data_IF_408089695221
#
_entry.id   IF_408089695221
#
_cell.length_a   1.000
_cell.length_b   1.000
_cell.length_c   1.000
_cell.angle_alpha   90.00
_cell.angle_beta   90.00
_cell.angle_gamma   90.00
#
_symmetry.space_group_name_H-M   'P 1'
#
loop_
_entity.id
_entity.type
_entity.pdbx_description
1 polymer ?
#
# COMPACT_ATOMS: atom_id res chain seq x y z
N UNK A 1 7.20 12.77 -21.74
CA UNK A 1 7.95 12.32 -22.84
C UNK A 1 8.97 10.90 -22.44
N UNK A 2 7.77 10.26 -22.60
CA UNK A 2 8.07 8.43 -22.69
C UNK A 2 9.60 8.28 -22.35
N UNK A 3 10.73 8.89 -21.88
CA UNK A 3 11.93 8.48 -21.72
C UNK A 3 12.09 8.38 -19.48
N UNK A 4 12.65 7.15 -19.15
CA UNK A 4 12.76 6.50 -18.46
C UNK A 4 13.02 7.74 -17.35
N UNK A 5 12.72 8.12 -16.23
CA UNK A 5 13.14 9.27 -14.90
C UNK A 5 13.19 8.15 -13.87
N UNK A 6 14.42 8.56 -12.84
CA UNK A 6 14.55 7.85 -11.67
C UNK A 6 13.23 7.98 -11.06
N UNK A 7 13.19 6.77 -10.79
CA UNK A 7 11.98 6.83 -9.32
C UNK A 7 12.63 7.69 -8.00
N UNK A 8 11.40 8.96 -7.80
CA UNK A 8 11.47 9.39 -6.46
C UNK A 8 11.62 8.54 -5.06
N UNK A 9 11.23 7.32 -5.28
CA UNK A 9 10.66 6.18 -4.05
C UNK A 9 12.63 6.05 -3.80
N UNK A 10 12.79 6.02 -3.25
CA UNK A 10 14.45 5.73 -2.80
C UNK A 10 14.85 4.84 -1.85
N UNK A 11 15.34 4.20 -1.30
CA UNK A 11 16.23 3.18 -0.11
C UNK A 11 16.84 4.43 0.57
N UNK A 12 18.02 5.21 0.08
CA UNK A 12 18.61 6.22 1.11
C UNK A 12 17.42 7.48 1.60
N UNK A 13 15.78 7.12 1.26
CA UNK A 13 15.40 8.09 2.02
C UNK A 13 14.64 7.63 3.93
N UNK A 14 14.92 6.27 3.92
CA UNK A 14 14.99 5.76 5.23
C UNK A 14 16.27 5.65 5.27
N UNK A 15 17.36 6.10 5.28
CA UNK A 15 18.27 6.78 6.31
C UNK A 15 18.59 7.74 6.44
N UNK A 16 18.07 8.86 5.44
CA UNK A 16 17.22 10.26 5.83
C UNK A 16 16.79 10.34 7.06
N UNK A 17 15.51 9.84 7.33
CA UNK A 17 14.33 9.70 8.31
C UNK A 17 14.78 9.30 9.55
N UNK A 18 15.56 8.32 9.16
CA UNK A 18 16.12 7.49 10.28
C UNK A 18 17.06 8.74 10.79
N UNK A 19 17.98 9.35 10.32
CA UNK A 19 18.70 10.00 10.98
C UNK A 19 18.13 11.38 11.88
N UNK A 20 17.00 11.68 10.91
CA UNK A 20 16.04 12.90 11.54
C UNK A 20 15.15 12.35 13.26
N UNK A 21 14.74 10.73 13.20
CA UNK A 21 14.66 10.34 14.08
C UNK A 21 15.51 10.20 15.20
N UNK A 22 16.61 10.10 15.16
CA UNK A 22 17.94 9.44 16.43
C UNK A 22 18.33 11.04 16.68
N UNK A 23 18.38 12.28 15.51
CA UNK A 23 18.41 13.41 16.04
C UNK A 23 16.99 13.70 17.43
N UNK A 24 15.51 13.17 17.26
CA UNK A 24 14.87 13.30 18.58
C UNK A 24 15.11 12.54 19.86
N UNK A 25 15.83 11.40 19.90
CA UNK A 25 16.22 10.54 20.74
C UNK A 25 15.27 9.78 21.41
N UNK A 26 13.85 9.59 20.48
CA UNK A 26 12.97 8.41 20.61
C UNK A 26 13.53 6.93 20.86
N UNK A 27 12.65 6.00 21.13
CA UNK A 27 13.02 4.75 21.52
C UNK A 27 12.61 4.23 19.79
N UNK A 28 13.66 3.51 19.11
CA UNK A 28 13.35 3.06 18.01
C UNK A 28 13.13 1.10 17.96
N UNK A 29 12.26 1.03 17.79
CA UNK A 29 11.65 -0.85 17.88
C UNK A 29 11.60 -1.01 16.67
N UNK A 30 11.71 -2.18 16.26
CA UNK A 30 11.39 -2.89 15.58
C UNK A 30 9.63 -3.55 16.05
N UNK A 31 8.85 -3.78 14.32
CA UNK A 31 7.88 -4.01 14.71
C UNK A 31 7.76 -5.98 14.65
N UNK A 32 6.74 -6.35 15.13
CA UNK A 32 6.47 -7.83 15.23
C UNK A 32 6.22 -8.35 14.01
N UNK A 33 6.34 -9.49 13.39
CA UNK A 33 5.50 -10.05 12.29
C UNK A 33 4.71 -9.46 12.41
N UNK A 34 3.29 -9.57 11.12
CA UNK A 34 2.20 -9.25 10.68
C UNK A 34 1.55 -10.82 9.80
N UNK A 35 0.44 -11.44 10.70
CA UNK A 35 -0.11 -11.87 9.70
C UNK A 35 -1.15 -11.75 8.90
N UNK A 36 -1.14 -11.88 7.66
CA UNK A 36 -2.64 -12.26 6.79
C UNK A 36 -3.62 -11.24 7.50
N UNK A 37 -3.71 -11.87 8.43
CA UNK A 37 -5.34 -11.26 8.82
C UNK A 37 -5.37 -10.16 9.34
N UNK A 38 -4.29 -9.70 9.55
CA UNK A 38 -4.19 -8.15 10.18
C UNK A 38 -4.35 -7.00 9.04
N UNK A 39 -3.69 -7.41 7.62
CA UNK A 39 -3.77 -7.01 6.38
C UNK A 39 -4.89 -7.22 5.40
N UNK A 40 -5.92 -8.17 6.29
CA UNK A 40 -6.98 -8.70 5.30
C UNK A 40 -8.26 -7.86 6.22
N UNK A 41 -7.86 -6.76 7.34
CA UNK A 41 -9.19 -5.60 7.40
C UNK A 41 -9.24 -4.52 6.81
N UNK A 42 -8.38 -4.86 5.79
CA UNK A 42 -8.74 -3.69 4.37
C UNK A 42 -8.48 -4.20 2.93
N UNK A 43 -7.87 -5.12 3.30
CA UNK A 43 -7.39 -5.38 1.90
C UNK A 43 -8.00 -7.00 1.30
N UNK A 44 -8.54 -7.54 -0.02
CA UNK A 44 -9.00 -8.74 -0.15
C UNK A 44 -8.10 -10.11 -0.03
N UNK A 45 -8.72 -10.83 0.34
CA UNK A 45 -7.64 -11.68 0.78
C UNK A 45 -7.10 -12.08 -0.68
N UNK A 46 -7.98 -12.75 -1.64
CA UNK A 46 -7.02 -12.99 -3.41
C UNK A 46 -6.17 -11.67 -3.82
N UNK A 47 -6.49 -10.97 -3.37
CA UNK A 47 -5.41 -9.67 -3.44
C UNK A 47 -3.92 -10.19 -2.91
N UNK A 48 -4.08 -10.55 -1.49
CA UNK A 48 -3.14 -10.77 -0.41
C UNK A 48 -1.91 -11.59 -1.09
N UNK A 49 -3.17 -12.92 -1.47
CA UNK A 49 -2.54 -14.18 -2.11
C UNK A 49 -1.92 -14.10 -3.57
N UNK A 50 -2.66 -13.29 -4.04
CA UNK A 50 -1.95 -12.25 -5.23
C UNK A 50 -0.67 -12.31 -5.60
N UNK A 51 -0.17 -10.89 -4.25
CA UNK A 51 0.95 -10.29 -4.09
C UNK A 51 1.70 -10.83 -3.68
N UNK A 52 1.35 -12.50 -2.71
CA UNK A 52 2.67 -13.21 -2.12
C UNK A 52 3.32 -14.23 -3.26
N UNK A 53 2.21 -14.67 -4.23
CA UNK A 53 2.75 -15.52 -5.03
C UNK A 53 3.16 -15.16 -6.77
N UNK A 54 3.03 -14.03 -6.41
CA UNK A 54 3.11 -13.32 -7.63
C UNK A 54 4.40 -13.50 -8.50
N UNK A 55 5.37 -12.87 -7.75
CA UNK A 55 6.68 -13.29 -8.28
C UNK A 55 7.13 -15.05 -8.88
N UNK A 56 7.22 -15.26 -8.00
CA UNK A 56 7.03 -16.93 -8.02
C UNK A 56 7.26 -17.54 -9.41
N UNK A 57 5.53 -17.07 -9.36
CA UNK A 57 4.45 -17.70 -11.00
C UNK A 57 4.71 -16.88 -11.95
N UNK A 58 5.28 -15.69 -11.77
CA UNK A 58 5.58 -14.48 -13.06
C UNK A 58 7.28 -15.33 -13.27
N UNK A 59 8.00 -15.80 -12.53
CA UNK A 59 9.16 -16.75 -12.97
C UNK A 59 9.20 -17.55 -13.83
N UNK A 60 8.19 -18.41 -13.75
CA UNK A 60 7.54 -19.65 -14.02
C UNK A 60 7.07 -19.91 -15.33
N UNK A 61 7.04 -18.53 -16.21
CA UNK A 61 6.37 -18.19 -17.45
C UNK A 61 7.65 -18.28 -18.68
N UNK A 62 7.23 -18.87 -19.39
CA UNK A 62 8.09 -18.78 -20.59
C UNK A 62 8.28 -17.50 -20.95
N UNK A 63 9.79 -17.15 -21.34
CA UNK A 63 10.38 -15.73 -21.59
C UNK A 63 10.25 -14.77 -21.03
N UNK A 64 9.41 -14.78 -19.65
CA UNK A 64 9.15 -13.95 -18.73
C UNK A 64 10.12 -12.76 -18.22
N UNK A 65 9.10 -11.20 -18.78
CA UNK A 65 10.03 -9.73 -18.65
C UNK A 65 10.32 -10.09 -17.29
N UNK A 66 11.54 -9.09 -16.55
CA UNK A 66 12.36 -8.88 -15.61
C UNK A 66 11.21 -8.75 -14.88
N UNK A 67 10.75 -7.80 -15.03
CA UNK A 67 9.51 -7.54 -13.98
C UNK A 67 7.85 -7.77 -14.39
N UNK A 68 7.34 -8.42 -13.75
CA UNK A 68 5.86 -8.17 -13.41
C UNK A 68 5.11 -7.50 -14.09
N UNK A 69 4.31 -7.83 -15.27
CA UNK A 69 3.38 -6.28 -15.99
C UNK A 69 2.29 -6.89 -16.26
N UNK A 70 0.93 -6.08 -16.24
CA UNK A 70 -0.12 -5.98 -16.69
C UNK A 70 -0.18 -5.65 -19.07
N UNK A 71 -0.57 -6.85 -19.53
CA UNK A 71 -1.06 -6.47 -20.59
C UNK A 71 -2.27 -5.56 -21.00
N UNK A 72 -3.09 -5.62 -20.00
CA UNK A 72 -4.55 -4.74 -20.13
C UNK A 72 -4.75 -4.89 -18.60
N UNK A 73 -4.89 -3.48 -18.42
CA UNK A 73 -5.60 -2.54 -17.07
C UNK A 73 -7.19 -2.84 -17.28
N UNK A 74 -7.53 -3.60 -15.61
CA UNK A 74 -9.10 -3.52 -15.58
C UNK A 74 -9.60 -2.35 -15.13
N UNK A 75 -8.92 -1.53 -14.51
CA UNK A 75 -9.30 0.01 -13.61
C UNK A 75 -9.48 0.69 -14.74
N UNK A 76 -10.66 1.95 -14.38
CA UNK A 76 -11.28 2.54 -14.96
C UNK A 76 -12.21 2.43 -16.15
N UNK A 77 -12.68 0.81 -16.28
CA UNK A 77 -13.69 0.64 -17.24
C UNK A 77 -15.56 0.20 -16.65
N UNK A 78 -15.33 1.04 -15.90
CA UNK A 78 -16.74 0.63 -15.30
C UNK A 78 -18.12 0.25 -15.75
N UNK A 79 -18.28 0.38 -17.29
CA UNK A 79 -18.80 -0.03 -17.93
C UNK A 79 -18.47 -0.96 -18.38
N UNK A 80 -17.74 -1.98 -18.22
CA UNK A 80 -17.30 -3.23 -18.35
C UNK A 80 -16.95 -3.83 -17.48
N UNK A 81 -17.68 -3.97 -16.28
CA UNK A 81 -17.38 -5.01 -14.98
C UNK A 81 -16.65 -6.16 -15.40
N UNK A 82 -15.40 -6.60 -14.99
CA UNK A 82 -15.07 -7.95 -15.41
C UNK A 82 -15.76 -9.11 -14.96
N UNK A 83 -16.39 -10.22 -15.31
CA UNK A 83 -17.25 -11.01 -15.23
C UNK A 83 -16.71 -12.18 -14.42
N UNK A 84 -15.39 -12.16 -14.49
CA UNK A 84 -14.74 -13.43 -13.70
C UNK A 84 -13.06 -12.93 -13.66
N UNK A 85 -12.63 -13.43 -12.58
CA UNK A 85 -11.10 -13.41 -12.08
C UNK A 85 -10.32 -14.09 -13.12
N UNK A 86 -9.24 -13.27 -13.37
CA UNK A 86 -8.46 -14.34 -14.42
C UNK A 86 -7.36 -15.34 -13.89
N UNK A 87 -7.44 -16.47 -14.79
CA UNK A 87 -6.19 -17.79 -13.99
C UNK A 87 -5.09 -17.62 -14.11
N UNK A 88 -4.59 -16.64 -15.50
CA UNK A 88 -3.24 -16.47 -15.57
C UNK A 88 -2.95 -15.40 -14.94
N UNK A 89 -1.37 -15.52 -14.42
CA UNK A 89 -0.90 -14.61 -13.33
C UNK A 89 -0.51 -13.38 -14.27
N UNK A 90 -0.08 -13.25 -16.07
CA UNK A 90 -0.36 -12.00 -16.38
C UNK A 90 -1.66 -11.35 -15.98
N UNK A 91 -3.40 -12.13 -16.63
CA UNK A 91 -4.64 -11.52 -16.16
C UNK A 91 -4.94 -10.91 -15.04
N UNK A 92 -3.76 -11.49 -13.95
CA UNK A 92 -4.15 -10.93 -12.18
C UNK A 92 -3.23 -9.90 -12.01
N UNK A 93 -2.28 -9.78 -13.06
CA UNK A 93 -1.67 -8.63 -13.24
C UNK A 93 -2.39 -7.57 -13.45
N UNK A 94 -3.31 -7.43 -14.37
CA UNK A 94 -3.91 -6.37 -14.85
C UNK A 94 -5.19 -5.95 -14.03
N UNK A 95 -5.99 -7.18 -13.05
CA UNK A 95 -6.54 -7.26 -12.47
C UNK A 95 -5.84 -6.17 -10.93
N UNK A 96 -5.03 -6.60 -10.39
CA UNK A 96 -4.78 -5.79 -9.18
C UNK A 96 -3.45 -4.51 -9.32
N UNK A 97 -2.74 -4.72 -10.62
CA UNK A 97 -1.98 -3.59 -10.66
C UNK A 97 -3.00 -2.45 -11.51
N UNK A 98 -2.97 -1.60 -10.63
CA UNK A 98 -3.92 -0.22 -11.44
C UNK A 98 -2.44 0.72 -12.20
N UNK A 99 -0.94 0.51 -12.55
CA UNK A 99 -0.58 1.63 -13.28
C UNK A 99 0.53 0.93 -13.00
N UNK A 100 1.91 1.31 -13.69
CA UNK A 100 2.87 0.52 -13.72
C UNK A 100 4.11 1.63 -12.54
N UNK A 101 3.44 2.05 -11.75
CA UNK A 101 4.60 3.02 -10.70
C UNK A 101 4.93 1.75 -9.49
N UNK A 102 3.75 0.98 -9.16
CA UNK A 102 4.26 -0.31 -8.58
C UNK A 102 5.04 -1.21 -9.07
N UNK A 103 6.15 -1.49 -9.03
CA UNK A 103 7.24 -2.56 -9.98
C UNK A 103 7.19 -3.51 -8.90
N UNK A 104 7.41 -4.95 -9.50
CA UNK A 104 6.88 -6.36 -8.49
C UNK A 104 8.30 -6.94 -8.64
N UNK A 105 9.27 -7.34 -7.82
CA UNK A 105 10.18 -7.37 -7.32
C UNK A 105 10.19 -8.79 -6.42
N UNK A 106 11.26 -9.73 -6.29
CA UNK A 106 11.55 -10.59 -5.13
C UNK A 106 11.56 -10.41 -3.73
N UNK A 107 12.02 -9.59 -3.96
CA UNK A 107 11.61 -8.80 -2.05
C UNK A 107 10.36 -7.89 -1.78
N UNK A 108 9.49 -7.40 -3.16
CA UNK A 108 8.31 -6.38 -2.62
C UNK A 108 7.20 -7.28 -1.80
N UNK A 109 7.17 -8.49 -1.59
CA UNK A 109 5.69 -9.08 -0.38
C UNK A 109 6.56 -8.95 0.63
N UNK A 110 7.95 -8.89 0.70
CA UNK A 110 8.60 -9.38 2.20
C UNK A 110 8.78 -7.47 2.76
N UNK A 111 8.82 -6.25 1.75
CA UNK A 111 9.31 -5.15 1.82
C UNK A 111 7.33 -4.48 2.39
N UNK A 112 6.43 -4.97 1.72
CA UNK A 112 5.51 -4.94 1.72
C UNK A 112 4.25 -5.13 2.70
N UNK A 113 5.30 -6.52 3.50
CA UNK A 113 4.46 -6.85 4.99
C UNK A 113 5.33 -6.37 5.78
N UNK A 114 6.49 -5.89 5.70
CA UNK A 114 6.94 -5.09 6.85
C UNK A 114 6.73 -4.08 6.97
N UNK A 115 6.56 -3.24 6.24
CA UNK A 115 6.17 -1.98 5.61
C UNK A 115 4.40 -1.78 6.77
N UNK A 116 3.72 -2.60 6.41
CA UNK A 116 2.47 -2.64 6.94
C UNK A 116 2.36 -3.40 8.58
N UNK A 117 3.16 -4.53 8.90
CA UNK A 117 3.49 -4.70 10.20
C UNK A 117 4.39 -3.13 11.10
N UNK A 118 4.84 -2.39 10.35
CA UNK A 118 5.68 -1.16 11.39
C UNK A 118 4.36 -0.22 11.20
N UNK A 119 3.45 -0.07 10.34
CA UNK A 119 2.20 1.15 10.98
C UNK A 119 1.25 0.03 11.52
N UNK A 120 0.77 -1.23 11.66
CA UNK A 120 0.16 -2.07 12.79
C UNK A 120 0.24 -1.61 14.30
N UNK A 121 1.51 -2.01 14.21
CA UNK A 121 2.57 -2.06 15.63
C UNK A 121 2.41 -0.46 16.18
N UNK A 122 2.61 0.36 15.01
CA UNK A 122 2.47 2.02 15.58
C UNK A 122 0.84 2.04 16.45
N UNK A 123 -0.16 1.60 15.54
CA UNK A 123 -1.51 1.58 16.20
C UNK A 123 -1.51 0.80 17.60
N UNK A 124 -0.53 -0.29 17.49
CA UNK A 124 -0.83 -1.44 19.01
C UNK A 124 -0.31 -0.35 20.07
N UNK A 125 0.62 0.33 19.79
CA UNK A 125 1.10 0.94 20.90
C UNK A 125 0.99 2.38 21.58
N UNK A 126 0.03 2.87 20.32
CA UNK A 126 -1.80 3.97 20.89
C UNK A 126 -2.19 3.41 21.64
N UNK A 127 -2.55 2.45 21.14
CA UNK A 127 -3.80 1.08 22.25
C UNK A 127 -3.27 0.88 23.16
N UNK A 128 -1.79 0.53 23.15
CA UNK A 128 -0.85 0.47 24.77
C UNK A 128 -0.90 1.60 25.69
N UNK A 129 -1.58 2.54 25.34
CA UNK A 129 -1.69 4.16 25.93
C UNK A 129 -0.60 5.05 25.53
N UNK A 130 0.67 4.92 24.22
CA UNK A 130 1.65 5.61 24.03
C UNK A 130 0.56 7.05 23.50
N UNK A 131 1.40 8.29 23.32
CA UNK A 131 0.45 8.94 22.89
C UNK A 131 0.54 9.73 21.36
N UNK A 132 2.41 8.71 20.82
CA UNK A 132 2.72 9.29 19.81
C UNK A 132 3.44 7.93 19.03
N UNK A 133 3.17 7.59 17.75
CA UNK A 133 4.24 6.61 17.48
C UNK A 133 4.23 6.84 16.02
N UNK A 134 5.22 6.90 15.42
CA UNK A 134 5.93 7.59 14.48
C UNK A 134 6.20 5.95 13.34
N UNK A 135 5.65 5.80 12.82
CA UNK A 135 5.63 4.90 11.89
C UNK A 135 6.41 4.61 10.53
N UNK A 136 7.71 4.58 10.53
CA UNK A 136 8.45 4.59 9.02
C UNK A 136 8.14 3.88 7.98
N UNK A 137 7.28 3.91 7.49
CA UNK A 137 6.62 3.12 6.22
C UNK A 137 7.45 3.32 5.40
N UNK A 138 7.74 1.91 4.67
CA UNK A 138 8.52 1.57 3.26
C UNK A 138 8.36 0.36 2.43
N UNK A 139 7.47 0.08 1.40
CA UNK A 139 7.25 0.87 0.43
C UNK A 139 5.71 1.90 1.15
N UNK A 140 5.39 3.10 0.91
CA UNK A 140 4.50 3.62 1.26
C UNK A 140 2.91 2.49 0.51
N UNK A 141 1.53 3.68 0.78
CA UNK A 141 0.87 2.78 1.25
C UNK A 141 -0.93 3.56 0.56
N UNK A 142 -0.52 5.07 0.65
CA UNK A 142 -1.87 5.33 0.20
C UNK A 142 -2.45 5.79 -1.08
N UNK A 143 -1.95 5.04 -1.76
CA UNK A 143 -2.63 4.87 -3.45
C UNK A 143 -3.06 3.23 -3.26
N UNK A 144 -2.60 2.24 -2.42
CA UNK A 144 -3.39 1.33 -2.59
C UNK A 144 -4.78 1.14 -2.14
N UNK A 145 -5.45 0.38 -3.04
CA UNK A 145 -7.28 -0.09 -3.01
C UNK A 145 -6.92 -1.19 -2.02
N UNK A 146 -8.10 -1.57 -1.85
CA UNK A 146 -9.06 -2.63 -1.47
C UNK A 146 -7.69 -4.07 -1.91
N UNK A 147 -8.01 -3.91 -3.23
CA UNK A 147 -7.23 -5.26 -4.17
C UNK A 147 -6.40 -4.77 -5.17
N UNK A 148 -6.13 -3.87 -5.17
CA UNK A 148 -4.88 -2.64 -6.13
C UNK A 148 -3.77 -2.33 -5.85
N UNK A 149 -2.65 -2.43 -5.95
CA UNK A 149 -1.49 -2.01 -5.67
C UNK A 149 -1.26 -0.58 -6.85
N UNK A 150 -1.15 0.66 -6.80
CA UNK A 150 -1.01 1.82 -7.63
C UNK A 150 0.35 2.57 -6.67
N UNK A 151 0.88 3.68 -7.40
CA UNK A 151 1.85 4.79 -6.99
C UNK A 151 2.65 4.61 -6.38
N UNK A 152 3.34 3.38 -6.53
CA UNK A 152 4.17 2.68 -5.11
C UNK A 152 3.85 2.07 -3.86
N UNK A 153 2.84 2.06 -4.19
CA UNK A 153 1.88 1.25 -2.88
C UNK A 153 1.23 -0.21 -2.88
N UNK A 154 1.37 -0.69 -2.33
CA UNK A 154 1.24 -2.34 -2.10
C UNK A 154 0.36 -2.96 -1.28
N UNK A 155 0.50 -2.55 0.00
CA UNK A 155 -0.61 -2.26 0.94
C UNK A 155 -0.71 -1.12 1.48
N UNK A 156 -2.23 -0.69 2.25
CA UNK A 156 -2.36 0.78 2.20
C UNK A 156 -2.08 0.86 3.79
N UNK A 157 -0.73 1.44 4.46
CA UNK A 157 -0.98 1.22 5.92
C UNK A 157 -1.53 1.32 6.87
N UNK A 158 -1.76 3.24 6.53
CA UNK A 158 -2.29 3.80 7.14
C UNK A 158 -3.72 3.19 7.20
N UNK A 159 -4.62 2.75 6.31
CA UNK A 159 -5.72 1.79 6.37
C UNK A 159 -5.63 0.74 7.04
N UNK A 160 -4.34 -0.06 7.60
CA UNK A 160 -4.19 -1.36 8.13
C UNK A 160 -4.35 -0.56 9.93
N UNK A 161 -3.47 0.41 10.23
CA UNK A 161 -4.04 0.72 11.52
C UNK A 161 -4.98 1.53 11.78
N UNK A 162 -5.53 2.15 11.18
CA UNK A 162 -6.67 2.95 11.22
C UNK A 162 -7.84 1.99 11.54
N UNK A 163 -8.32 1.10 10.97
CA UNK A 163 -8.67 -0.44 10.87
C UNK A 163 -8.57 -1.13 12.43
N UNK A 164 -7.21 -1.08 12.93
CA UNK A 164 -7.37 -1.32 13.83
C UNK A 164 -7.16 -0.77 15.21
N UNK A 165 -7.37 0.55 15.06
CA UNK A 165 -7.97 1.73 16.16
C UNK A 165 -9.38 1.52 16.32
N UNK A 166 -10.00 1.11 14.70
CA UNK A 166 -11.85 0.93 14.91
C UNK A 166 -11.96 -0.32 15.66
N UNK A 167 -11.52 -1.37 15.23
CA UNK A 167 -11.61 -2.34 15.61
C UNK A 167 -11.99 -2.41 17.54
N UNK A 168 -10.60 -1.60 17.99
CA UNK A 168 -10.60 -1.21 19.39
C UNK A 168 -11.47 -0.31 19.67
N UNK A 169 -12.72 -0.38 19.19
CA UNK A 169 -13.62 1.07 19.25
C UNK A 169 -12.91 2.52 19.10
N UNK A 170 -12.21 2.54 18.69
CA UNK A 170 -11.67 4.20 18.81
C UNK A 170 -12.15 5.05 17.22
N UNK A 171 -12.55 6.34 17.28
CA UNK A 171 -12.91 7.09 16.68
C UNK A 171 -11.99 7.36 15.85
N UNK A 172 -11.80 7.13 14.64
CA UNK A 172 -10.38 7.41 14.09
C UNK A 172 -10.39 8.34 12.76
N UNK A 173 -9.32 9.09 12.35
CA UNK A 173 -9.29 10.10 11.47
C UNK A 173 -8.11 10.14 10.75
N UNK A 174 -7.98 9.90 9.31
CA UNK A 174 -6.74 10.13 8.75
C UNK A 174 -6.55 11.58 7.88
N UNK A 175 -5.46 12.10 8.46
CA UNK A 175 -5.08 13.51 7.47
C UNK A 175 -4.07 12.81 6.74
N UNK A 176 -3.97 12.77 5.60
CA UNK A 176 -3.08 12.58 4.30
C UNK A 176 -2.63 14.08 3.67
N UNK A 177 -1.17 14.40 3.82
CA UNK A 177 -0.43 15.50 3.65
C UNK A 177 0.36 15.38 2.26
N UNK A 178 0.11 14.25 1.91
CA UNK A 178 0.76 14.04 0.55
C UNK A 178 0.34 15.07 -0.31
N UNK A 179 1.24 15.16 -1.34
CA UNK A 179 0.75 16.31 -2.59
C UNK A 179 0.11 15.49 -3.59
N UNK A 180 0.28 14.08 -3.61
CA UNK A 180 -1.18 13.57 -4.10
C UNK A 180 -2.11 13.09 -3.42
N UNK A 181 -2.80 13.00 -4.16
CA UNK A 181 -4.36 12.33 -3.60
C UNK A 181 -4.06 10.90 -2.83
N UNK A 182 -4.83 10.97 -1.76
CA UNK A 182 -4.38 9.51 -1.15
C UNK A 182 -5.70 8.71 -1.75
N UNK A 183 -6.03 8.44 -2.90
CA UNK A 183 -7.29 7.71 -3.60
C UNK A 183 -7.30 6.22 -3.13
N UNK A 184 -6.15 5.58 -2.63
CA UNK A 184 -6.82 4.20 -2.07
C UNK A 184 -6.92 4.34 -0.79
N UNK A 185 -6.64 5.44 0.37
CA UNK A 185 -7.33 5.19 1.71
C UNK A 185 -8.58 5.89 1.56
N UNK A 186 -9.34 6.67 0.61
CA UNK A 186 -10.31 6.94 -0.11
C UNK A 186 -11.67 6.23 -0.01
N UNK A 187 -10.64 4.74 -1.39
CA UNK A 187 -11.68 4.06 -1.66
C UNK A 187 -12.00 3.15 -0.45
N UNK A 188 -11.33 2.84 0.21
CA UNK A 188 -11.15 1.56 0.84
C UNK A 188 -12.23 2.36 2.50
N UNK A 189 -12.39 3.24 2.70
CA UNK A 189 -12.99 4.04 3.65
C UNK A 189 -15.03 4.76 2.72
N UNK A 190 -15.24 4.60 1.74
CA UNK A 190 -15.63 5.62 0.80
C UNK A 190 -16.70 5.17 2.12
N UNK A 191 -17.67 4.21 2.15
CA UNK A 191 -18.78 3.36 2.24
C UNK A 191 -18.68 3.07 4.26
N UNK A 192 -17.46 3.83 4.48
CA UNK A 192 -17.14 3.69 6.22
C UNK A 192 -17.49 4.53 6.61
N UNK A 193 -18.27 5.23 7.76
CA UNK A 193 -18.55 5.69 8.67
C UNK A 193 -17.92 5.64 9.67
N UNK A 194 -17.09 4.89 10.14
CA UNK A 194 -16.21 4.71 11.21
C UNK A 194 -14.59 5.81 11.47
N UNK A 195 -14.36 5.75 10.03
CA UNK A 195 -13.11 6.62 10.12
C UNK A 195 -13.30 7.77 9.00
N UNK A 196 -13.20 9.04 9.64
CA UNK A 196 -12.90 10.16 8.65
C UNK A 196 -11.66 10.44 7.80
N UNK A 197 -11.50 10.07 7.14
CA UNK A 197 -10.53 10.56 5.57
C UNK A 197 -10.33 11.98 5.50
N UNK A 198 -9.33 12.82 4.99
CA UNK A 198 -8.99 13.64 4.77
C UNK A 198 -7.75 13.73 3.94
N UNK A 199 -7.87 14.45 2.92
CA UNK A 199 -6.22 14.31 1.99
C UNK A 199 -6.10 16.00 1.59
N UNK A 200 -5.08 16.77 1.69
CA UNK A 200 -4.39 17.92 1.73
C UNK A 200 -3.80 17.76 0.45
N UNK A 201 -3.92 17.79 -1.01
CA UNK A 201 -2.96 17.25 -2.05
C UNK A 201 -3.13 18.67 -3.24
N UNK A 202 -2.69 18.13 -4.05
CA UNK A 202 -2.08 19.15 -5.37
C UNK A 202 -3.21 18.82 -6.54
N UNK A 203 -3.72 19.29 -6.95
CA UNK A 203 -5.06 19.72 -7.75
C UNK A 203 -5.37 18.14 -8.95
N UNK A 204 -6.17 17.46 -9.17
CA UNK A 204 -6.03 16.17 -9.91
C UNK A 204 -5.86 16.27 -10.98
N UNK A 205 -6.05 17.27 -11.70
CA UNK A 205 -5.72 17.33 -13.43
C UNK A 205 -4.59 17.78 -13.55
N UNK A 206 -3.41 17.91 -12.69
CA UNK A 206 -1.82 18.79 -12.65
C UNK A 206 -0.91 17.35 -12.23
N UNK A 207 -1.66 16.17 -11.17
CA UNK A 207 -0.76 15.28 -11.04
C UNK A 207 -1.60 14.22 -10.22
N UNK A 208 -0.66 13.43 -10.19
CA UNK A 208 -0.94 11.56 -9.96
C UNK A 208 -2.12 11.49 -8.81
N UNK A 209 -3.12 10.63 -8.72
CA UNK A 209 -3.62 9.95 -9.74
C UNK A 209 -4.87 10.78 -10.72
#
# INVERSE_FOLDING_TARGET
>A
SGKPKPIPERPERIDMLMEGVNRLGGPVVAPPEVFGDTIALVHDRRYIQFLSTLWERWKRLPDAAETPSANVFALGRPSLPPTHYPDSVVGQCGWHLGDGSAPITSKTWAAARASAATAAHGAKLVLEGERIAYALCRPPGHHAAADVAAGFCYFNNTAIAAALLTQAGRRTAILDIDVHHGNGTEAIFYDRADVLTISLHAHPKRFYP
#
